data_IF_568804007657
#
_entry.id   IF_568804007657
#
_cell.length_a   1.000
_cell.length_b   1.000
_cell.length_c   1.000
_cell.angle_alpha   90.00
_cell.angle_beta   90.00
_cell.angle_gamma   90.00
#
_symmetry.space_group_name_H-M   'P 1'
#
loop_
_entity.id
_entity.type
_entity.pdbx_description
1 polymer ?
#
# COMPACT_ATOMS: atom_id res chain seq x y z
N UNK A 1 -4.83 -13.54 -1.55
CA UNK A 1 -5.28 -15.01 -0.58
C UNK A 1 -6.41 -14.67 0.60
N UNK A 2 -7.08 -15.08 1.51
CA UNK A 2 -8.34 -15.41 2.02
C UNK A 2 -8.20 -13.76 2.74
N UNK A 3 -6.99 -13.11 3.39
CA UNK A 3 -6.98 -12.42 4.12
C UNK A 3 -7.10 -11.06 3.46
N UNK A 4 -7.07 -11.02 2.26
CA UNK A 4 -7.39 -10.32 0.98
C UNK A 4 -8.71 -10.09 1.35
N UNK A 5 -9.34 -11.10 1.10
CA UNK A 5 -10.67 -11.42 0.28
C UNK A 5 -11.24 -10.53 1.79
N UNK A 6 -11.07 -11.01 2.75
CA UNK A 6 -11.80 -10.17 4.13
C UNK A 6 -11.51 -8.80 4.22
N UNK A 7 -10.00 -8.39 4.08
CA UNK A 7 -9.81 -6.93 3.45
C UNK A 7 -10.81 -6.42 2.48
N UNK A 8 -11.02 -6.73 1.65
CA UNK A 8 -12.06 -6.42 0.58
C UNK A 8 -13.47 -6.31 0.99
N UNK A 9 -14.03 -6.86 1.97
CA UNK A 9 -15.05 -7.07 2.45
C UNK A 9 -15.46 -6.04 3.75
N UNK A 10 -14.05 -6.22 4.57
CA UNK A 10 -14.49 -4.79 5.91
C UNK A 10 -14.73 -3.68 5.02
N UNK A 11 -13.63 -3.51 3.85
CA UNK A 11 -14.03 -2.28 3.13
C UNK A 11 -15.28 -2.04 2.47
N UNK A 12 -15.83 -2.91 1.76
CA UNK A 12 -16.97 -2.06 1.54
C UNK A 12 -18.12 -1.95 2.70
N UNK A 13 -18.19 -3.05 3.82
CA UNK A 13 -19.06 -2.65 4.85
C UNK A 13 -18.85 -1.15 5.71
N UNK A 14 -17.49 -1.11 5.92
CA UNK A 14 -17.13 0.69 6.11
C UNK A 14 -17.11 1.75 5.25
N UNK A 15 -18.18 0.71 3.56
CA UNK A 15 -18.42 2.25 3.20
C UNK A 15 -20.13 2.81 3.94
N UNK A 16 -19.78 4.61 3.63
CA UNK A 16 -20.83 5.32 3.94
C UNK A 16 -21.91 5.11 2.74
N UNK A 17 -21.54 4.70 1.65
CA UNK A 17 -22.54 4.86 0.37
C UNK A 17 -22.15 3.04 -0.11
N UNK A 18 -23.26 2.18 -0.15
CA UNK A 18 -22.77 1.43 -0.39
C UNK A 18 -23.22 0.89 -1.96
N UNK A 19 -23.82 1.64 -2.92
CA UNK A 19 -23.73 1.73 -4.03
C UNK A 19 -22.74 2.27 -4.44
N UNK A 20 -21.77 3.07 -4.17
CA UNK A 20 -20.58 3.56 -4.80
C UNK A 20 -20.07 2.96 -5.40
N UNK A 21 -19.85 2.89 -6.95
CA UNK A 21 -19.00 1.79 -7.74
C UNK A 21 -17.37 1.76 -6.87
N UNK A 22 -17.16 2.57 -6.21
CA UNK A 22 -15.62 2.41 -6.04
C UNK A 22 -15.00 1.81 -4.91
N UNK A 23 -14.37 0.72 -5.02
CA UNK A 23 -13.92 0.12 -3.84
C UNK A 23 -13.48 1.20 -2.75
N UNK A 24 -13.18 2.29 -2.41
CA UNK A 24 -12.86 3.18 -1.53
C UNK A 24 -13.67 4.79 -1.95
N UNK A 25 -14.49 5.23 -1.20
CA UNK A 25 -15.16 6.15 -1.39
C UNK A 25 -15.13 6.89 -0.53
N UNK A 26 -15.27 8.59 -0.91
CA UNK A 26 -15.60 9.62 0.64
C UNK A 26 -16.94 9.54 1.00
N UNK A 27 -17.21 10.32 1.68
CA UNK A 27 -18.85 10.55 3.06
C UNK A 27 -19.99 10.48 1.91
N UNK A 28 -19.26 11.16 0.66
CA UNK A 28 -20.12 11.32 -0.53
C UNK A 28 -20.66 10.24 -1.39
N UNK A 29 -20.02 9.33 -1.36
CA UNK A 29 -19.68 8.05 -1.96
C UNK A 29 -18.77 8.01 -3.49
N UNK A 30 -17.83 9.69 -3.37
CA UNK A 30 -17.58 9.41 -4.53
C UNK A 30 -15.94 9.11 -4.79
N UNK A 31 -15.17 9.49 -5.83
CA UNK A 31 -13.67 8.46 -5.86
C UNK A 31 -12.78 9.72 -5.20
N UNK A 32 -11.91 8.95 -4.41
CA UNK A 32 -10.87 9.86 -3.95
C UNK A 32 -9.49 10.78 -4.97
N UNK A 33 -10.21 9.55 -6.16
CA UNK A 33 -8.98 10.59 -7.31
C UNK A 33 -9.67 12.19 -8.09
N UNK A 34 -9.08 13.29 -8.32
CA UNK A 34 -9.65 14.15 -8.72
C UNK A 34 -9.02 13.68 -10.24
N UNK A 35 -9.63 13.85 -11.22
CA UNK A 35 -9.30 13.58 -12.12
C UNK A 35 -8.79 15.04 -12.89
N UNK A 36 -9.70 16.01 -12.64
CA UNK A 36 -8.88 17.57 -13.41
C UNK A 36 -8.16 17.91 -12.79
N UNK A 37 -7.78 17.77 -11.51
CA UNK A 37 -6.36 17.91 -10.73
C UNK A 37 -4.96 17.03 -11.09
N UNK A 38 -5.46 15.90 -11.42
CA UNK A 38 -4.42 14.06 -10.78
C UNK A 38 -4.16 14.10 -9.94
N UNK A 39 -4.83 14.74 -8.79
CA UNK A 39 -4.24 14.54 -7.21
C UNK A 39 -5.55 13.45 -6.46
N UNK A 40 -5.06 12.69 -5.01
CA UNK A 40 -5.51 12.32 -4.43
C UNK A 40 -5.75 13.12 -3.09
N UNK A 41 -5.68 14.19 -2.99
CA UNK A 41 -5.67 14.92 -1.71
C UNK A 41 -6.69 14.44 -0.56
N UNK A 42 -7.46 13.84 -0.61
CA UNK A 42 -8.44 13.42 0.38
C UNK A 42 -8.01 11.89 0.73
N UNK A 43 -7.68 11.66 -0.12
CA UNK A 43 -6.57 10.06 0.33
C UNK A 43 -5.46 10.82 1.38
N UNK A 44 -4.47 11.45 1.04
CA UNK A 44 -3.58 11.43 1.67
C UNK A 44 -3.78 12.15 3.08
N UNK A 45 -5.26 13.02 3.05
CA UNK A 45 -5.28 13.57 4.32
C UNK A 45 -5.76 12.27 5.23
N UNK A 46 -6.94 11.38 4.33
CA UNK A 46 -6.83 10.32 5.62
C UNK A 46 -5.71 9.30 6.00
N UNK A 47 -4.57 9.11 5.01
CA UNK A 47 -3.68 8.64 5.45
C UNK A 47 -2.71 9.12 6.67
N UNK A 48 -2.43 10.49 6.67
CA UNK A 48 -2.35 11.72 7.89
C UNK A 48 -2.48 11.40 9.07
N UNK A 49 -4.18 11.29 9.12
CA UNK A 49 -5.26 10.86 10.61
C UNK A 49 -4.66 9.04 10.65
N UNK A 50 -4.47 8.39 9.82
CA UNK A 50 -4.27 6.77 10.14
C UNK A 50 -3.05 6.92 11.06
N UNK A 51 -1.94 7.34 9.95
CA UNK A 51 -0.59 7.54 11.49
C UNK A 51 -0.27 7.95 12.26
N UNK A 52 -1.32 9.38 12.92
CA UNK A 52 -1.28 9.58 13.92
C UNK A 52 -2.30 8.59 14.62
N UNK A 53 -2.90 8.16 14.47
CA UNK A 53 -3.83 6.79 15.21
C UNK A 53 -2.85 5.93 15.95
N UNK A 54 -2.29 5.14 14.79
CA UNK A 54 -0.90 4.46 14.95
C UNK A 54 0.09 4.43 15.93
N UNK A 55 0.66 6.11 15.54
CA UNK A 55 1.25 5.97 16.64
C UNK A 55 1.35 6.18 18.08
N UNK A 56 -0.15 6.54 18.39
CA UNK A 56 -0.73 6.67 19.66
C UNK A 56 -1.60 5.62 20.54
N UNK A 57 -2.19 4.77 19.20
CA UNK A 57 -2.92 3.50 19.47
C UNK A 57 -2.06 1.90 19.99
N UNK A 58 -0.99 1.93 19.18
CA UNK A 58 -0.12 0.53 18.77
C UNK A 58 1.08 1.10 19.48
N UNK A 59 1.86 0.08 19.12
CA UNK A 59 3.12 -0.24 19.41
C UNK A 59 4.56 0.57 17.97
N UNK A 60 3.96 1.46 17.00
CA UNK A 60 4.68 1.45 15.92
C UNK A 60 5.38 2.97 16.55
N UNK A 61 6.48 3.19 16.06
CA UNK A 61 7.06 4.30 16.89
C UNK A 61 7.22 5.40 15.37
N UNK A 62 7.57 4.64 14.53
CA UNK A 62 8.01 5.71 13.36
C UNK A 62 7.13 5.70 12.26
N UNK A 63 6.81 6.51 11.84
CA UNK A 63 5.73 6.73 10.30
C UNK A 63 5.82 5.85 9.35
N UNK A 64 5.70 5.95 8.31
CA UNK A 64 5.57 5.18 6.91
C UNK A 64 4.74 5.57 6.25
N UNK A 65 4.80 5.42 5.13
CA UNK A 65 4.17 5.88 4.22
C UNK A 65 3.76 4.72 3.10
N UNK A 66 2.29 4.87 1.93
CA UNK A 66 1.99 4.02 1.39
C UNK A 66 3.12 3.40 0.53
N UNK A 67 4.01 3.92 0.06
CA UNK A 67 4.87 3.85 -0.92
C UNK A 67 6.33 2.60 -0.04
N UNK A 68 6.18 2.50 1.67
CA UNK A 68 6.98 1.74 2.70
C UNK A 68 5.93 0.39 2.41
N UNK A 69 5.03 0.47 2.22
CA UNK A 69 4.19 -1.19 2.30
C UNK A 69 4.21 -1.40 0.93
N UNK A 70 4.53 -0.32 -0.21
CA UNK A 70 4.57 -1.20 -1.76
C UNK A 70 6.25 -1.59 -1.81
N UNK A 71 7.59 -1.42 -1.14
CA UNK A 71 8.28 -1.72 -0.66
C UNK A 71 8.97 -3.02 0.36
N UNK A 72 7.65 -2.80 0.95
CA UNK A 72 7.59 -3.98 2.10
C UNK A 72 7.24 -5.32 1.35
N UNK A 73 5.97 -5.00 0.32
CA UNK A 73 5.83 -6.25 -0.50
C UNK A 73 6.30 -6.79 -1.61
N UNK A 74 7.38 -5.92 -1.94
CA UNK A 74 8.43 -6.42 -3.28
C UNK A 74 9.52 -6.69 -2.00
N UNK A 75 10.08 -6.45 -1.04
CA UNK A 75 11.05 -7.15 -0.30
C UNK A 75 10.60 -8.36 0.44
N UNK A 76 9.37 -9.07 0.15
CA UNK A 76 9.06 -10.34 0.85
C UNK A 76 8.89 -11.18 -0.36
N UNK A 77 8.64 -10.72 -1.70
CA UNK A 77 8.94 -11.34 -2.85
C UNK A 77 10.22 -12.11 -2.96
N UNK A 78 10.08 -13.27 -3.25
CA UNK A 78 11.33 -14.31 -2.97
C UNK A 78 12.17 -14.09 -4.20
N UNK A 79 11.55 -13.72 -5.34
CA UNK A 79 12.37 -13.26 -6.85
C UNK A 79 12.22 -11.78 -7.06
N UNK A 80 13.06 -11.49 -7.74
CA UNK A 80 13.47 -10.17 -8.32
C UNK A 80 11.97 -9.70 -9.57
N UNK A 81 12.01 -11.10 -10.60
CA UNK A 81 11.15 -11.23 -11.16
C UNK A 81 9.50 -10.92 -10.41
N UNK A 82 9.61 -12.07 -9.41
CA UNK A 82 7.99 -11.53 -8.55
C UNK A 82 8.05 -10.62 -8.34
N UNK A 83 9.06 -10.00 -7.63
CA UNK A 83 8.34 -8.18 -7.23
C UNK A 83 8.27 -7.79 -8.22
N UNK A 84 8.97 -7.25 -9.14
CA UNK A 84 8.93 -6.64 -10.72
C UNK A 84 7.83 -6.87 -10.94
N UNK A 85 6.88 -8.26 -11.07
CA UNK A 85 5.91 -8.38 -11.55
C UNK A 85 4.63 -7.69 -10.52
N UNK A 86 5.15 -7.95 -9.77
CA UNK A 86 3.40 -7.29 -8.24
C UNK A 86 3.79 -6.23 -8.26
N UNK A 87 4.80 -5.02 -8.72
CA UNK A 87 4.96 -3.91 -8.57
C UNK A 87 4.95 -3.21 -10.39
N UNK A 88 4.05 -4.08 -11.18
CA UNK A 88 3.90 -3.64 -12.54
C UNK A 88 5.23 -2.64 -13.24
N UNK A 89 6.39 -2.90 -12.44
CA UNK A 89 7.50 -1.74 -13.30
C UNK A 89 7.94 -2.62 -14.60
N UNK A 90 8.29 -1.93 -15.05
CA UNK A 90 8.97 -2.37 -16.40
C UNK A 90 10.22 -2.91 -16.36
N UNK A 91 11.34 -2.32 -15.48
CA UNK A 91 12.49 -2.41 -15.50
C UNK A 91 12.49 -3.19 -13.58
N UNK A 92 13.06 -4.18 -13.48
CA UNK A 92 13.43 -4.91 -12.61
C UNK A 92 14.66 -4.13 -11.75
N UNK A 93 15.70 -3.85 -12.27
CA UNK A 93 16.74 -2.97 -11.73
C UNK A 93 16.25 -1.42 -10.77
N UNK A 94 14.97 -0.47 -11.46
CA UNK A 94 14.19 0.16 -10.37
C UNK A 94 13.37 -0.73 -9.02
N UNK A 95 13.36 -1.79 -9.59
CA UNK A 95 12.81 -2.25 -8.26
C UNK A 95 13.48 -3.27 -7.09
N UNK A 96 14.70 -3.51 -8.04
CA UNK A 96 15.73 -3.92 -6.83
C UNK A 96 16.28 -3.21 -6.28
N UNK A 97 16.56 -1.88 -6.80
CA UNK A 97 17.37 -0.57 -5.91
C UNK A 97 16.61 0.61 -4.98
N UNK A 98 15.27 0.53 -5.62
CA UNK A 98 14.34 1.05 -4.70
C UNK A 98 12.98 0.68 -3.96
N UNK A 99 13.25 -0.44 -4.09
CA UNK A 99 12.42 -1.92 -3.59
C UNK A 99 12.49 -2.14 -2.99
N UNK A 100 13.31 -3.39 -2.78
CA UNK A 100 13.82 -4.86 -2.19
C UNK A 100 15.04 -4.21 -0.96
N UNK A 101 14.25 -3.07 -0.34
CA UNK A 101 15.26 -2.91 1.13
C UNK A 101 15.50 -3.31 1.89
N UNK A 102 14.94 -4.74 2.16
CA UNK A 102 15.49 -5.49 2.55
C UNK A 102 17.01 -6.52 2.45
N UNK A 103 18.00 -6.37 3.63
CA UNK A 103 19.15 -7.35 2.95
C UNK A 103 18.62 -8.46 2.36
N UNK A 104 20.20 -8.85 1.92
CA UNK A 104 19.93 -10.03 1.02
C UNK A 104 21.00 -11.11 2.24
N UNK A 105 20.48 -12.19 2.75
CA UNK A 105 20.99 -13.28 3.45
C UNK A 105 21.71 -14.12 2.51
N UNK A 106 23.03 -14.07 2.37
CA UNK A 106 24.25 -14.88 1.73
C UNK A 106 24.63 -15.86 2.35
N UNK A 107 24.93 -17.35 1.64
CA UNK A 107 25.42 -18.02 2.25
C UNK A 107 27.50 -18.01 1.81
N UNK A 108 28.38 -17.38 2.85
CA UNK A 108 29.96 -17.95 2.15
C UNK A 108 29.95 -18.61 1.18
N UNK A 109 31.04 -18.79 0.85
CA UNK A 109 31.34 -20.11 -0.01
C UNK A 109 32.45 -20.37 1.17
N UNK A 110 32.39 -22.15 1.14
CA UNK A 110 33.48 -22.29 1.95
C UNK A 110 34.61 -22.75 1.10
#
# INVERSE_FOLDING_TARGET
>A
SEELREAIDMAKEARPVHIAPWLFCNKRGECYFDEAKETASGWDSMWQRFMERILVETKVENRFTEHDLRAKCASDAETLEHARSLLAHADGRFTDRAYRRKPEKVKPLR
#
